data_IF_034421495055
#
_entry.id   IF_034421495055
#
_cell.length_a   1.000
_cell.length_b   1.000
_cell.length_c   1.000
_cell.angle_alpha   90.00
_cell.angle_beta   90.00
_cell.angle_gamma   90.00
#
_symmetry.space_group_name_H-M   'P 1'
#
loop_
_entity.id
_entity.type
_entity.pdbx_description
1 polymer ?
#
# COMPACT_ATOMS: atom_id res chain seq x y z
N UNK A 1 11.49 23.79 -15.71
CA UNK A 1 10.64 23.24 -14.21
C UNK A 1 11.64 24.19 -13.26
N UNK A 2 11.41 25.64 -13.11
CA UNK A 2 11.99 26.28 -11.94
C UNK A 2 10.89 26.64 -10.62
N UNK A 3 9.80 25.90 -11.25
CA UNK A 3 8.88 26.22 -10.00
C UNK A 3 8.62 25.30 -8.89
N UNK A 4 9.87 24.04 -9.30
CA UNK A 4 9.73 22.94 -8.34
C UNK A 4 10.61 23.55 -7.07
N UNK A 5 11.68 24.44 -7.51
CA UNK A 5 12.36 24.58 -6.35
C UNK A 5 12.22 26.37 -5.57
N UNK A 6 11.18 26.86 -5.46
CA UNK A 6 10.61 27.94 -5.17
C UNK A 6 10.57 27.27 -3.56
N UNK A 7 10.77 26.26 -3.09
CA UNK A 7 9.89 26.01 -1.38
C UNK A 7 11.08 24.81 -0.86
N UNK A 8 11.72 24.68 -1.83
CA UNK A 8 13.15 23.93 -1.87
C UNK A 8 14.50 24.12 -1.93
N UNK A 9 15.07 23.54 -1.65
CA UNK A 9 17.03 23.62 -2.41
C UNK A 9 17.26 22.48 -3.18
N UNK A 10 17.47 23.63 -4.36
CA UNK A 10 17.41 23.13 -5.71
C UNK A 10 18.73 21.95 -5.81
N UNK A 11 18.98 20.52 -6.38
CA UNK A 11 19.45 19.55 -6.57
C UNK A 11 20.91 20.04 -6.87
N UNK A 12 22.31 19.48 -6.41
CA UNK A 12 23.90 20.45 -6.86
C UNK A 12 24.25 19.00 -8.07
N UNK A 13 24.16 18.97 -8.86
CA UNK A 13 24.65 18.37 -10.06
C UNK A 13 26.77 18.12 -9.53
N UNK A 14 26.44 16.60 -9.65
CA UNK A 14 27.75 15.64 -9.29
C UNK A 14 28.58 15.67 -10.61
N UNK A 15 29.98 16.75 -10.82
CA UNK A 15 30.82 16.46 -11.71
C UNK A 15 32.03 15.10 -11.37
N UNK A 16 31.77 14.21 -12.49
CA UNK A 16 31.84 13.49 -12.19
C UNK A 16 33.90 13.50 -12.20
N UNK A 17 34.51 14.43 -12.41
CA UNK A 17 35.79 14.68 -12.61
C UNK A 17 36.47 15.63 -11.10
N UNK A 18 35.37 16.13 -11.01
CA UNK A 18 35.75 16.98 -9.45
C UNK A 18 35.60 16.04 -7.98
N UNK A 19 35.12 14.66 -8.21
CA UNK A 19 35.50 14.16 -7.03
C UNK A 19 36.48 13.53 -6.89
N UNK A 20 37.11 13.07 -7.57
CA UNK A 20 38.54 12.47 -7.51
C UNK A 20 39.90 13.34 -6.64
N UNK A 21 38.91 14.85 -5.76
CA UNK A 21 40.06 15.62 -5.20
C UNK A 21 39.74 15.76 -3.96
N UNK A 22 38.60 15.32 -3.60
CA UNK A 22 38.11 15.55 -1.84
C UNK A 22 38.30 14.10 -1.50
N UNK A 23 39.46 13.82 -0.99
CA UNK A 23 40.37 12.83 -0.22
C UNK A 23 40.31 13.83 1.28
N UNK A 24 39.21 13.81 1.95
CA UNK A 24 38.62 14.33 3.36
C UNK A 24 38.92 12.58 4.10
N UNK A 25 40.13 11.92 4.14
CA UNK A 25 39.82 10.50 5.12
C UNK A 25 38.41 11.04 5.72
N UNK A 26 37.69 10.02 5.86
CA UNK A 26 36.53 9.64 6.83
C UNK A 26 37.01 9.08 7.90
N UNK A 27 37.66 9.43 8.60
CA UNK A 27 38.28 8.63 10.05
C UNK A 27 37.75 7.64 10.40
N UNK A 28 38.21 6.28 9.76
CA UNK A 28 37.75 5.11 10.51
C UNK A 28 38.22 4.99 12.25
N UNK A 29 36.62 5.30 12.67
CA UNK A 29 36.58 5.28 14.30
C UNK A 29 36.31 3.88 14.44
N UNK A 30 37.95 3.04 14.91
CA UNK A 30 38.14 1.76 15.62
C UNK A 30 37.02 1.28 16.10
N UNK A 31 36.20 0.28 15.20
CA UNK A 31 35.33 -0.43 15.92
C UNK A 31 35.66 -1.84 15.18
N UNK A 32 36.70 -2.76 15.43
CA UNK A 32 36.72 -4.40 14.69
C UNK A 32 35.59 -4.88 15.18
N UNK A 33 34.40 -4.20 15.24
CA UNK A 33 32.83 -5.54 15.57
C UNK A 33 32.10 -4.74 14.04
N UNK A 34 32.12 -3.72 13.63
CA UNK A 34 30.96 -3.57 12.05
C UNK A 34 31.09 -4.27 11.05
N UNK A 35 30.02 -4.89 11.00
CA UNK A 35 29.80 -6.09 9.74
C UNK A 35 29.96 -4.76 8.53
N UNK A 36 30.72 -5.47 7.50
CA UNK A 36 31.21 -4.33 6.15
C UNK A 36 30.10 -3.76 5.57
N UNK A 37 29.14 -4.50 5.57
CA UNK A 37 27.51 -3.60 5.20
C UNK A 37 26.94 -2.39 5.78
N UNK A 38 27.51 -2.72 6.87
CA UNK A 38 26.79 -1.41 7.91
C UNK A 38 27.73 -0.12 7.81
N UNK A 39 29.02 -0.49 7.27
CA UNK A 39 29.93 0.86 7.24
C UNK A 39 29.13 2.13 5.54
N UNK A 40 29.49 3.07 6.19
CA UNK A 40 28.62 4.18 5.16
C UNK A 40 29.80 3.98 4.02
N UNK A 41 29.29 4.35 2.37
CA UNK A 41 30.33 4.53 1.45
C UNK A 41 30.86 5.80 0.98
N UNK A 42 31.46 6.10 1.17
CA UNK A 42 32.00 7.41 0.56
C UNK A 42 31.60 7.70 -0.71
N UNK A 43 31.41 8.74 -1.49
CA UNK A 43 31.31 8.88 -2.64
C UNK A 43 32.08 8.88 -3.88
N UNK A 44 33.29 8.67 -3.72
CA UNK A 44 34.84 8.04 -4.14
C UNK A 44 33.94 6.73 -4.64
N UNK A 45 33.92 6.00 -3.42
CA UNK A 45 33.96 4.68 -3.46
C UNK A 45 32.45 4.06 -4.11
N UNK A 46 31.34 5.35 -4.14
CA UNK A 46 30.01 5.27 -4.56
C UNK A 46 30.35 5.13 -6.09
N UNK A 47 30.91 6.21 -6.63
CA UNK A 47 31.62 6.41 -8.16
C UNK A 47 31.85 5.19 -8.59
N UNK A 48 33.34 4.47 -8.39
CA UNK A 48 33.69 3.29 -8.35
C UNK A 48 32.83 1.98 -8.49
N UNK A 49 32.43 1.82 -7.62
CA UNK A 49 31.57 0.73 -7.32
C UNK A 49 30.20 0.35 -8.29
N UNK A 50 29.74 2.13 -8.95
CA UNK A 50 28.64 2.43 -9.97
C UNK A 50 29.50 2.02 -11.02
N UNK A 51 30.40 2.54 -11.59
CA UNK A 51 31.21 2.04 -12.81
C UNK A 51 31.38 0.80 -12.84
N UNK A 52 32.26 -0.16 -12.12
CA UNK A 52 32.25 -1.32 -12.55
C UNK A 52 31.15 -2.20 -12.04
N UNK A 53 29.77 -2.03 -11.29
CA UNK A 53 28.44 -2.84 -11.67
C UNK A 53 28.02 -2.23 -13.27
N UNK A 54 28.12 -1.07 -13.82
CA UNK A 54 27.54 -1.09 -15.04
C UNK A 54 28.17 -1.62 -16.14
N UNK A 55 29.85 -1.63 -15.97
CA UNK A 55 30.68 -2.43 -16.84
C UNK A 55 30.06 -4.04 -16.77
N UNK A 56 29.82 -5.03 -15.37
CA UNK A 56 29.66 -5.84 -15.02
C UNK A 56 28.03 -6.30 -15.76
N UNK A 57 27.47 -5.13 -15.63
CA UNK A 57 26.03 -5.47 -15.83
C UNK A 57 25.47 -5.60 -16.82
N UNK A 58 26.57 -4.53 -17.98
CA UNK A 58 26.33 -4.15 -19.26
C UNK A 58 27.12 -6.17 -20.21
N UNK A 59 28.16 -6.52 -19.51
CA UNK A 59 28.46 -8.09 -19.74
C UNK A 59 27.19 -9.07 -20.17
N UNK A 60 26.39 -8.81 -18.57
CA UNK A 60 25.46 -9.47 -18.49
C UNK A 60 24.46 -9.93 -19.04
N UNK A 61 24.02 -8.44 -19.79
CA UNK A 61 23.02 -8.80 -20.33
C UNK A 61 23.52 -8.57 -22.03
N UNK A 62 24.56 -8.53 -22.13
CA UNK A 62 25.06 -8.55 -23.92
C UNK A 62 25.02 -10.80 -23.76
N UNK A 63 25.56 -10.64 -22.79
CA UNK A 63 25.36 -12.99 -22.48
C UNK A 63 23.92 -13.30 -22.62
N UNK A 64 22.56 -12.29 -22.44
CA UNK A 64 21.11 -12.46 -22.21
C UNK A 64 20.30 -12.35 -23.94
N UNK A 65 19.57 -12.96 -23.72
CA UNK A 65 18.71 -13.48 -25.64
C UNK A 65 18.73 -12.13 -25.94
N UNK A 66 18.64 -11.99 -27.42
CA UNK A 66 18.06 -10.76 -27.87
C UNK A 66 16.56 -10.59 -27.41
N UNK A 67 16.23 -9.57 -26.96
CA UNK A 67 14.98 -8.71 -26.04
C UNK A 67 14.61 -8.86 -24.78
N UNK A 68 15.93 -9.99 -24.05
CA UNK A 68 15.25 -10.45 -22.35
C UNK A 68 15.52 -8.54 -21.38
N UNK A 69 15.52 -8.76 -20.53
CA UNK A 69 15.64 -7.83 -19.68
C UNK A 69 16.66 -8.65 -18.23
N UNK A 70 17.21 -8.06 -17.54
CA UNK A 70 17.99 -7.95 -16.52
C UNK A 70 17.53 -7.82 -15.12
N UNK A 71 16.46 -8.59 -14.77
CA UNK A 71 15.47 -9.12 -13.34
C UNK A 71 16.14 -8.48 -12.05
N UNK A 72 15.88 -7.65 -11.16
CA UNK A 72 16.55 -7.34 -10.30
C UNK A 72 16.48 -8.20 -9.15
N UNK A 73 17.34 -8.29 -8.40
CA UNK A 73 17.47 -9.41 -7.36
C UNK A 73 17.98 -9.03 -5.76
N UNK A 74 17.31 -8.33 -4.88
CA UNK A 74 18.32 -8.13 -3.77
C UNK A 74 19.49 -9.14 -2.94
N UNK A 75 19.43 -10.01 -3.63
CA UNK A 75 19.83 -11.45 -2.95
C UNK A 75 21.55 -11.34 -4.09
N UNK A 76 21.30 -9.98 -5.49
CA UNK A 76 22.67 -10.76 -6.09
C UNK A 76 22.96 -9.33 -5.84
N UNK A 77 24.47 -9.64 -5.41
CA UNK A 77 25.65 -8.34 -4.91
C UNK A 77 25.51 -7.44 -6.12
N UNK A 78 25.97 -7.65 -7.71
CA UNK A 78 25.53 -6.90 -8.25
C UNK A 78 25.06 -6.12 -8.41
N UNK A 79 23.62 -6.37 -8.26
CA UNK A 79 22.25 -5.70 -8.53
C UNK A 79 21.81 -4.90 -7.46
N UNK A 80 22.62 -4.84 -6.16
CA UNK A 80 22.10 -4.48 -4.90
C UNK A 80 23.37 -3.43 -4.67
N UNK A 81 25.06 -3.48 -5.48
CA UNK A 81 25.58 -2.91 -5.35
C UNK A 81 25.53 -1.86 -6.36
N UNK A 82 24.42 -1.93 -7.24
CA UNK A 82 24.51 -1.06 -8.45
C UNK A 82 23.15 0.28 -7.99
N UNK A 83 22.30 -0.39 -7.14
CA UNK A 83 20.86 0.26 -6.18
C UNK A 83 21.82 0.90 -5.31
N UNK A 84 22.68 0.88 -4.36
CA UNK A 84 23.63 1.41 -3.17
C UNK A 84 23.97 2.87 -3.97
N UNK A 85 24.72 2.38 -4.49
CA UNK A 85 25.69 3.01 -5.12
C UNK A 85 24.76 4.40 -5.96
N UNK A 86 24.26 4.12 -6.82
CA UNK A 86 23.14 5.03 -7.63
C UNK A 86 22.40 5.74 -6.25
N UNK A 87 21.91 5.30 -5.53
CA UNK A 87 20.86 5.86 -4.42
C UNK A 87 21.79 6.91 -3.45
N UNK A 88 23.05 6.56 -3.16
CA UNK A 88 23.30 7.15 -2.75
C UNK A 88 24.31 8.71 -3.35
N UNK A 89 24.69 8.20 -4.83
CA UNK A 89 24.99 9.66 -4.78
C UNK A 89 23.57 10.48 -5.62
N UNK A 90 22.20 9.82 -5.72
CA UNK A 90 21.25 10.80 -5.79
C UNK A 90 21.08 11.51 -4.35
N UNK A 91 21.13 10.73 -3.52
CA UNK A 91 20.73 11.18 -1.62
C UNK A 91 21.78 12.28 -1.82
N UNK A 92 23.24 12.49 -1.97
CA UNK A 92 23.79 13.40 -2.04
C UNK A 92 23.62 14.94 -3.01
N UNK A 93 23.23 14.23 -4.17
CA UNK A 93 22.94 15.45 -5.16
C UNK A 93 21.55 16.51 -4.59
N UNK A 94 20.64 15.67 -3.72
CA UNK A 94 19.47 16.21 -3.05
C UNK A 94 19.75 16.51 -1.57
N UNK A 95 20.47 16.44 -0.64
CA UNK A 95 21.35 16.80 0.60
C UNK A 95 20.32 16.18 1.46
N UNK A 96 20.28 14.65 1.10
CA UNK A 96 19.95 13.66 1.62
C UNK A 96 21.00 12.70 2.76
N UNK A 97 20.82 12.71 3.35
CA UNK A 97 22.04 11.77 4.37
C UNK A 97 22.24 10.67 3.28
N UNK A 98 23.71 9.86 3.17
CA UNK A 98 23.59 8.95 2.75
C UNK A 98 23.05 7.51 3.55
N UNK A 99 23.14 6.25 3.06
CA UNK A 99 22.49 5.47 3.95
C UNK A 99 23.86 4.44 3.54
N UNK A 100 24.39 2.94 4.44
CA UNK A 100 24.80 1.82 4.02
C UNK A 100 24.08 1.00 2.95
N UNK A 101 24.95 0.07 2.61
CA UNK A 101 24.39 -1.22 2.20
C UNK A 101 23.30 -1.91 2.53
N UNK A 102 23.73 -1.73 3.61
CA UNK A 102 22.65 -2.90 4.91
C UNK A 102 20.99 -2.21 4.67
N UNK A 103 21.06 -1.15 5.18
CA UNK A 103 19.93 -0.05 5.29
C UNK A 103 19.07 -0.18 3.66
N UNK A 104 19.82 0.12 2.57
CA UNK A 104 19.57 0.18 1.69
C UNK A 104 18.84 -1.42 0.95
N UNK A 105 19.70 -2.62 1.44
CA UNK A 105 19.31 -3.63 1.20
C UNK A 105 17.60 -3.76 1.66
N UNK A 106 17.58 -3.01 2.99
CA UNK A 106 16.11 -3.51 3.84
C UNK A 106 15.35 -2.67 3.06
N UNK A 107 15.59 -1.17 2.68
CA UNK A 107 14.42 -0.50 2.18
C UNK A 107 13.50 -1.33 0.83
N UNK A 108 15.14 -1.23 -0.17
CA UNK A 108 14.98 -1.64 -1.78
C UNK A 108 14.24 -3.50 -1.76
N UNK A 109 15.02 -3.60 -0.68
CA UNK A 109 14.23 -5.69 -0.72
C UNK A 109 13.49 -5.46 0.10
N UNK A 110 12.21 -4.48 0.44
CA UNK A 110 11.27 -4.09 1.75
C UNK A 110 11.46 -5.87 2.70
N UNK A 111 12.66 -6.03 3.09
CA UNK A 111 12.85 -7.18 3.85
C UNK A 111 11.98 -6.83 5.60
N UNK A 112 11.41 -7.71 5.68
CA UNK A 112 10.75 -8.12 6.97
C UNK A 112 11.78 -9.08 7.97
N UNK A 113 12.27 -8.27 8.97
CA UNK A 113 13.16 -9.17 9.87
C UNK A 113 12.14 -10.65 9.95
N UNK A 114 12.79 -11.44 10.30
CA UNK A 114 12.35 -12.91 10.56
C UNK A 114 13.17 -13.32 11.78
N UNK A 115 12.64 -14.17 12.19
CA UNK A 115 13.34 -15.02 14.17
C UNK A 115 12.80 -16.05 14.23
N UNK A 116 13.36 -17.40 13.95
CA UNK A 116 13.02 -18.58 14.13
C UNK A 116 11.79 -18.83 15.15
N UNK A 117 12.39 -18.33 16.62
CA UNK A 117 10.88 -18.69 17.37
C UNK A 117 9.58 -18.16 17.22
N UNK A 118 9.34 -16.72 16.45
CA UNK A 118 8.03 -16.78 15.93
C UNK A 118 7.25 -17.70 14.79
N UNK A 119 7.91 -17.97 14.11
CA UNK A 119 7.63 -18.93 13.07
C UNK A 119 7.12 -20.47 13.90
N UNK A 120 7.57 -21.07 14.58
CA UNK A 120 7.90 -21.90 15.37
C UNK A 120 5.98 -21.80 16.90
N UNK A 121 6.42 -20.63 17.11
CA UNK A 121 5.21 -20.22 18.42
C UNK A 121 3.86 -20.15 17.22
N UNK A 122 4.05 -19.84 15.60
CA UNK A 122 2.67 -18.92 15.08
C UNK A 122 2.83 -20.62 14.38
N UNK A 123 3.44 -21.40 13.64
CA UNK A 123 3.17 -22.70 13.77
C UNK A 123 2.37 -23.96 14.49
N UNK A 124 2.89 -23.54 15.86
CA UNK A 124 2.10 -24.47 17.17
C UNK A 124 0.79 -23.76 17.03
N UNK A 125 0.40 -22.61 17.09
CA UNK A 125 -1.30 -22.14 16.65
C UNK A 125 -1.85 -22.33 15.61
N UNK A 126 -1.48 -22.44 14.36
CA UNK A 126 -1.71 -23.09 13.29
C UNK A 126 -2.36 -24.52 13.83
N UNK A 127 -1.73 -25.41 14.42
CA UNK A 127 -1.78 -26.97 14.34
C UNK A 127 -3.14 -26.64 15.93
N UNK A 128 -3.07 -25.85 16.80
CA UNK A 128 -3.94 -25.84 17.91
C UNK A 128 -5.29 -25.48 17.01
N UNK A 129 -5.65 -24.49 16.29
CA UNK A 129 -6.87 -24.17 15.43
C UNK A 129 -7.23 -25.30 14.48
N UNK A 130 -6.28 -26.20 14.00
CA UNK A 130 -6.52 -27.10 13.25
C UNK A 130 -7.35 -28.57 14.04
N UNK A 131 -6.74 -28.46 15.61
CA UNK A 131 -7.42 -29.27 15.54
C UNK A 131 -9.02 -29.31 16.25
N UNK A 132 -9.39 -27.52 16.51
CA UNK A 132 -10.52 -27.16 16.58
C UNK A 132 -11.15 -27.27 15.19
N UNK A 133 -10.97 -27.46 14.75
CA UNK A 133 -11.44 -27.61 12.83
C UNK A 133 -11.57 -28.85 12.71
N UNK A 134 -10.74 -29.89 13.08
CA UNK A 134 -11.30 -31.05 12.85
C UNK A 134 -12.31 -31.44 13.84
N UNK A 135 -12.33 -31.16 14.74
CA UNK A 135 -13.28 -31.71 16.11
C UNK A 135 -14.59 -31.24 15.72
N UNK A 136 -14.41 -30.19 15.01
CA UNK A 136 -15.95 -29.44 13.97
C UNK A 136 -16.11 -28.31 14.89
N UNK A 137 -15.31 -27.49 16.04
CA UNK A 137 -15.57 -26.73 16.97
C UNK A 137 -15.07 -25.33 16.23
N UNK A 138 -15.90 -25.27 15.33
CA UNK A 138 -15.80 -24.16 14.32
C UNK A 138 -15.70 -22.59 15.54
N UNK A 139 -16.75 -22.54 16.40
CA UNK A 139 -16.92 -21.47 17.16
C UNK A 139 -16.39 -20.89 18.19
N UNK A 140 -15.16 -22.03 18.68
CA UNK A 140 -13.81 -22.26 19.47
C UNK A 140 -12.69 -21.73 18.10
N UNK A 141 -12.85 -21.61 17.23
CA UNK A 141 -11.72 -20.78 16.29
C UNK A 141 -11.54 -19.31 16.52
N UNK A 142 -10.36 -18.78 16.61
CA UNK A 142 -10.26 -17.62 16.63
C UNK A 142 -8.84 -17.07 16.05
N UNK A 143 -8.85 -15.73 15.66
CA UNK A 143 -7.71 -15.15 14.99
C UNK A 143 -6.71 -14.93 16.38
N UNK A 144 -6.03 -15.42 16.04
CA UNK A 144 -4.52 -15.06 17.68
C UNK A 144 -3.11 -14.15 17.59
N UNK A 145 -3.45 -13.34 17.84
CA UNK A 145 -2.81 -12.51 17.60
C UNK A 145 -0.91 -13.06 19.15
N UNK A 146 0.27 -12.69 18.30
CA UNK A 146 1.16 -12.76 18.87
C UNK A 146 1.91 -11.17 19.22
N UNK A 147 2.04 -10.61 20.21
CA UNK A 147 2.19 -9.47 20.73
C UNK A 147 3.90 -9.56 21.00
N UNK A 148 5.01 -8.49 21.03
CA UNK A 148 6.28 -8.48 21.25
C UNK A 148 6.15 -7.89 22.73
N UNK A 149 5.03 -7.18 23.12
CA UNK A 149 5.29 -6.86 24.69
C UNK A 149 4.04 -7.16 24.81
N UNK A 150 3.77 -7.09 26.33
CA UNK A 150 2.09 -7.83 27.25
C UNK A 150 1.32 -6.72 26.79
N UNK A 151 0.36 -6.93 26.42
CA UNK A 151 -0.71 -5.87 26.61
C UNK A 151 -1.28 -5.25 28.00
N UNK A 152 -1.86 -4.56 28.27
CA UNK A 152 -2.74 -4.10 29.91
C UNK A 152 -2.73 -5.23 30.60
N UNK A 153 -3.37 -6.61 30.07
CA UNK A 153 -3.70 -7.42 30.93
C UNK A 153 -2.19 -8.11 31.06
N UNK A 154 -1.66 -8.14 30.49
CA UNK A 154 -0.13 -9.19 31.14
C UNK A 154 -0.01 -9.94 29.86
N UNK A 155 -1.27 -10.29 28.65
CA UNK A 155 -1.49 -11.52 27.96
C UNK A 155 -0.04 -11.11 26.75
N UNK A 156 0.35 -11.87 26.07
CA UNK A 156 1.30 -12.01 24.91
C UNK A 156 0.18 -12.62 23.82
N UNK A 157 -0.55 -13.91 24.01
CA UNK A 157 -1.44 -13.94 22.95
C UNK A 157 -2.88 -13.55 23.22
N UNK A 158 -3.19 -12.67 22.32
CA UNK A 158 -4.47 -11.74 22.39
C UNK A 158 -5.36 -12.66 21.30
N UNK A 159 -6.32 -13.53 21.77
CA UNK A 159 -7.82 -14.21 21.01
C UNK A 159 -8.72 -13.42 20.54
N UNK A 160 -9.01 -13.20 19.51
CA UNK A 160 -9.92 -12.62 18.51
C UNK A 160 -11.29 -13.53 17.90
N UNK A 161 -12.37 -12.64 18.30
CA UNK A 161 -13.45 -14.11 17.71
C UNK A 161 -13.36 -13.91 15.78
N UNK A 162 -14.01 -14.82 15.46
CA UNK A 162 -13.51 -14.63 13.96
C UNK A 162 -14.55 -13.81 13.24
N UNK A 163 -14.06 -12.75 12.79
CA UNK A 163 -15.26 -11.38 11.71
C UNK A 163 -16.14 -12.46 11.00
N UNK A 164 -17.67 -11.55 10.93
CA UNK A 164 -18.50 -12.39 10.08
C UNK A 164 -17.55 -11.72 8.45
N UNK A 165 -18.28 -12.72 7.39
CA UNK A 165 -18.26 -12.03 6.12
C UNK A 165 -18.44 -10.81 5.94
N UNK A 166 -17.45 -10.06 4.94
CA UNK A 166 -18.16 -8.53 4.99
C UNK A 166 -19.43 -8.14 4.10
N UNK A 167 -20.28 -8.19 3.79
CA UNK A 167 -21.34 -8.06 3.04
C UNK A 167 -20.93 -7.09 1.38
N UNK A 168 -19.89 -6.13 1.41
CA UNK A 168 -19.16 -5.16 1.02
C UNK A 168 -18.08 -5.72 0.16
N UNK A 169 -17.23 -7.25 0.48
CA UNK A 169 -16.44 -7.96 -0.27
C UNK A 169 -16.95 -7.92 -1.72
N UNK A 170 -15.69 -7.88 -2.58
CA UNK A 170 -15.76 -8.03 -4.04
C UNK A 170 -15.52 -8.89 -4.27
N UNK A 171 -14.92 -10.03 -3.08
CA UNK A 171 -14.49 -11.42 -3.68
C UNK A 171 -15.43 -12.55 -2.91
N UNK A 172 -15.65 -12.06 -1.82
CA UNK A 172 -17.13 -13.10 -1.31
C UNK A 172 -18.46 -13.29 -1.03
N UNK A 173 -18.71 -11.71 -1.30
CA UNK A 173 -20.56 -11.26 -1.31
C UNK A 173 -20.94 -11.99 -2.62
N UNK A 174 -22.14 -12.14 -2.81
CA UNK A 174 -23.12 -12.80 -3.13
C UNK A 174 -22.90 -11.40 -4.61
N UNK A 175 -22.75 -10.44 -4.26
CA UNK A 175 -22.79 -9.44 -4.86
C UNK A 175 -21.22 -8.73 -5.02
N UNK A 176 -20.54 -9.03 -6.01
CA UNK A 176 -19.17 -8.62 -6.38
C UNK A 176 -19.61 -7.59 -7.25
N UNK A 177 -19.52 -6.19 -6.97
CA UNK A 177 -19.52 -5.11 -7.75
C UNK A 177 -18.57 -4.24 -7.51
N UNK A 178 -17.58 -3.82 -8.24
CA UNK A 178 -16.42 -2.49 -8.34
C UNK A 178 -16.63 -1.79 -9.12
N UNK A 179 -16.78 -0.31 -8.87
CA UNK A 179 -16.60 0.53 -9.95
C UNK A 179 -15.48 1.38 -9.77
N UNK A 180 -15.31 1.43 -11.01
CA UNK A 180 -13.67 1.50 -11.44
C UNK A 180 -14.10 3.12 -12.07
N UNK A 181 -13.20 4.20 -11.97
CA UNK A 181 -13.13 5.65 -12.63
C UNK A 181 -11.87 5.52 -13.17
N UNK A 182 -12.11 5.72 -14.67
CA UNK A 182 -11.10 5.88 -15.64
C UNK A 182 -11.34 6.74 -16.97
N UNK A 183 -10.46 7.37 -17.76
CA UNK A 183 -10.60 7.83 -18.76
C UNK A 183 -11.25 7.20 -20.07
N UNK A 184 -12.37 7.15 -20.53
CA UNK A 184 -12.78 5.83 -21.45
C UNK A 184 -11.97 5.98 -22.88
N UNK A 185 -11.65 7.14 -23.15
CA UNK A 185 -10.69 7.60 -24.52
C UNK A 185 -9.42 7.40 -24.40
N UNK A 186 -8.74 7.24 -23.50
CA UNK A 186 -7.22 7.06 -23.52
C UNK A 186 -7.21 5.63 -22.58
N UNK A 187 -7.90 5.09 -22.35
CA UNK A 187 -7.39 3.83 -21.31
C UNK A 187 -7.53 2.96 -22.60
N UNK A 188 -6.98 1.72 -22.46
CA UNK A 188 -6.73 0.56 -23.47
C UNK A 188 -7.45 -0.36 -22.84
N UNK A 189 -7.87 -1.48 -24.18
CA UNK A 189 -8.18 -3.08 -23.52
C UNK A 189 -7.42 -3.97 -22.96
N UNK A 190 -6.05 -3.35 -23.50
CA UNK A 190 -4.71 -4.01 -22.63
C UNK A 190 -4.80 -3.18 -21.51
N UNK A 191 -4.50 -2.25 -21.49
CA UNK A 191 -4.02 -1.49 -20.48
C UNK A 191 -5.50 -1.94 -18.93
N UNK A 192 -6.73 -2.06 -19.42
CA UNK A 192 -7.90 -2.95 -18.32
C UNK A 192 -7.52 -4.30 -17.76
N UNK A 193 -7.40 -5.31 -18.81
CA UNK A 193 -6.62 -6.98 -18.80
C UNK A 193 -5.23 -6.73 -17.74
N UNK A 194 -4.43 -5.84 -18.04
CA UNK A 194 -3.10 -6.52 -17.19
C UNK A 194 -3.13 -5.42 -15.69
N UNK A 195 -3.33 -3.81 -16.05
CA UNK A 195 -3.51 -2.76 -15.05
C UNK A 195 -4.57 -2.77 -13.93
N UNK A 196 -5.77 -3.67 -14.14
CA UNK A 196 -6.90 -3.41 -13.37
C UNK A 196 -6.89 -4.98 -13.12
N UNK A 197 -7.49 -5.58 -14.32
CA UNK A 197 -8.23 -7.39 -13.78
C UNK A 197 -6.54 -7.87 -13.03
N UNK A 198 -5.63 -8.34 -13.99
CA UNK A 198 -4.66 -8.95 -13.43
C UNK A 198 -3.83 -8.39 -12.20
N UNK A 199 -3.41 -7.09 -12.31
CA UNK A 199 -2.64 -6.54 -11.12
C UNK A 199 -3.02 -5.89 -10.17
N UNK A 200 -4.44 -5.26 -10.50
CA UNK A 200 -5.17 -5.07 -9.16
C UNK A 200 -6.43 -6.06 -8.49
N UNK A 201 -6.77 -6.48 -9.41
CA UNK A 201 -8.13 -7.59 -8.87
C UNK A 201 -7.15 -9.00 -8.74
N UNK A 202 -6.18 -9.12 -9.41
CA UNK A 202 -5.58 -10.66 -9.07
C UNK A 202 -5.92 -11.63 -9.99
N UNK A 203 -7.06 -11.48 -10.83
CA UNK A 203 -7.16 -12.41 -12.12
C UNK A 203 -6.24 -13.30 -12.45
N UNK A 204 -5.97 -13.98 -12.48
CA UNK A 204 -5.23 -15.23 -13.34
C UNK A 204 -5.23 -15.28 -14.86
N UNK A 205 -6.73 -15.56 -15.19
CA UNK A 205 -7.20 -15.62 -16.57
C UNK A 205 -8.25 -15.16 -17.04
N UNK A 206 -8.58 -13.71 -16.86
CA UNK A 206 -10.07 -13.09 -16.94
C UNK A 206 -10.41 -13.33 -18.44
N UNK A 207 -11.43 -13.50 -18.76
CA UNK A 207 -13.17 -13.19 -19.54
C UNK A 207 -13.57 -12.04 -19.70
N UNK A 208 -13.83 -11.28 -20.25
CA UNK A 208 -14.80 -10.17 -20.15
C UNK A 208 -15.52 -9.49 -20.77
N UNK A 209 -17.04 -9.94 -20.73
CA UNK A 209 -18.03 -9.61 -21.89
C UNK A 209 -18.79 -8.11 -21.25
N UNK A 210 -19.50 -7.88 -22.08
CA UNK A 210 -20.18 -6.37 -21.70
C UNK A 210 -21.14 -6.62 -21.59
N UNK A 211 -22.63 -5.93 -21.03
CA UNK A 211 -23.45 -6.38 -20.33
C UNK A 211 -24.47 -5.90 -21.00
N UNK A 212 -24.53 -6.09 -22.34
CA UNK A 212 -25.56 -5.32 -23.41
C UNK A 212 -26.58 -6.28 -24.10
N UNK A 213 -27.04 -7.40 -23.17
CA UNK A 213 -27.77 -8.61 -24.39
C UNK A 213 -27.26 -8.66 -24.93
N UNK A 214 -25.98 -8.94 -25.70
CA UNK A 214 -24.99 -9.31 -26.75
C UNK A 214 -24.26 -10.46 -26.65
N UNK A 215 -23.96 -10.16 -25.64
CA UNK A 215 -22.50 -11.00 -25.02
C UNK A 215 -21.43 -10.81 -25.51
N UNK A 216 -21.28 -9.26 -26.13
CA UNK A 216 -19.85 -8.99 -26.62
C UNK A 216 -18.48 -8.83 -25.60
N UNK A 217 -17.63 -10.43 -26.08
CA UNK A 217 -16.42 -10.76 -25.30
C UNK A 217 -15.77 -9.65 -26.07
N UNK A 218 -14.68 -8.52 -25.16
CA UNK A 218 -13.86 -8.00 -25.12
C UNK A 218 -12.10 -8.86 -24.55
N UNK A 219 -11.99 -9.32 -23.87
CA UNK A 219 -10.70 -10.07 -23.24
C UNK A 219 -11.44 -11.71 -23.32
N UNK A 220 -10.33 -12.51 -24.49
CA UNK A 220 -10.55 -13.94 -23.72
C UNK A 220 -9.27 -14.33 -23.32
N UNK A 221 -9.10 -15.77 -22.48
CA UNK A 221 -8.32 -16.15 -21.43
C UNK A 221 -7.71 -17.12 -22.96
N UNK A 222 -8.38 -17.48 -23.80
CA UNK A 222 -7.77 -18.05 -24.96
C UNK A 222 -6.87 -17.45 -25.60
N UNK A 223 -5.41 -18.42 -26.20
CA UNK A 223 -4.97 -17.46 -26.75
C UNK A 223 -5.45 -17.36 -28.24
N UNK A 224 -5.61 -16.41 -29.01
CA UNK A 224 -6.17 -16.01 -30.72
C UNK A 224 -7.27 -15.96 -31.07
N UNK A 225 -8.39 -16.16 -30.08
CA UNK A 225 -9.61 -15.99 -30.47
C UNK A 225 -10.40 -14.08 -30.40
N UNK A 226 -9.55 -13.36 -30.02
CA UNK A 226 -9.57 -11.91 -30.16
C UNK A 226 -8.28 -11.49 -30.57
N UNK A 227 -8.11 -11.54 -32.10
CA UNK A 227 -6.64 -10.53 -32.54
C UNK A 227 -6.90 -9.40 -32.84
N UNK A 228 -6.98 -8.13 -32.46
CA UNK A 228 -6.78 -6.71 -32.99
C UNK A 228 -7.52 -5.83 -32.11
N UNK A 229 -8.20 -6.12 -30.82
CA UNK A 229 -8.55 -5.53 -29.99
C UNK A 229 -7.79 -4.92 -28.88
N UNK A 230 -6.75 -5.39 -28.39
CA UNK A 230 -5.73 -5.14 -27.29
C UNK A 230 -5.49 -3.42 -27.93
N UNK A 231 -5.56 -2.82 -28.54
CA UNK A 231 -4.81 -1.77 -28.87
C UNK A 231 -5.95 -0.22 -28.94
N UNK A 232 -7.16 -0.92 -28.68
CA UNK A 232 -8.29 0.31 -29.38
C UNK A 232 -8.85 0.13 -27.63
N UNK A 233 -9.35 1.70 -27.88
CA UNK A 233 -9.89 2.59 -26.88
C UNK A 233 -11.13 1.83 -26.22
N UNK A 234 -11.63 2.06 -24.95
CA UNK A 234 -12.80 1.66 -24.49
C UNK A 234 -13.72 2.67 -25.06
N UNK A 235 -13.86 3.41 -25.27
CA UNK A 235 -14.91 4.35 -26.10
C UNK A 235 -14.97 3.56 -27.85
N UNK A 236 -14.09 2.93 -28.03
CA UNK A 236 -14.35 2.35 -29.57
C UNK A 236 -15.23 1.18 -29.63
N UNK A 237 -15.18 0.68 -27.98
CA UNK A 237 -16.48 -0.37 -28.16
C UNK A 237 -17.33 -0.21 -27.26
N UNK A 238 -17.76 0.68 -27.58
CA UNK A 238 -18.85 1.59 -26.76
C UNK A 238 -19.26 1.44 -25.39
N UNK A 239 -17.85 1.34 -24.68
CA UNK A 239 -18.18 1.24 -22.78
C UNK A 239 -17.80 2.91 -22.92
N UNK A 240 -19.04 3.31 -22.56
CA UNK A 240 -19.00 4.80 -22.05
C UNK A 240 -19.12 4.63 -20.26
N UNK A 241 -19.31 5.96 -19.72
CA UNK A 241 -20.10 6.40 -18.59
C UNK A 241 -21.08 5.22 -18.36
N UNK A 242 -21.20 4.35 -17.18
CA UNK A 242 -22.23 2.99 -16.38
C UNK A 242 -22.07 2.00 -17.23
N UNK A 243 -21.29 1.83 -17.92
CA UNK A 243 -21.14 0.25 -18.40
C UNK A 243 -21.08 -0.07 -17.62
N UNK A 244 -21.68 -1.68 -17.45
CA UNK A 244 -21.13 -2.86 -16.86
C UNK A 244 -20.48 -3.70 -17.46
N UNK A 245 -19.16 -4.35 -17.19
CA UNK A 245 -18.50 -5.85 -17.55
C UNK A 245 -19.01 -6.70 -16.53
N UNK A 246 -19.11 -8.33 -17.29
CA UNK A 246 -18.56 -8.81 -16.36
C UNK A 246 -17.54 -9.88 -16.95
N UNK A 247 -16.82 -9.87 -15.40
CA UNK A 247 -15.51 -10.49 -15.46
C UNK A 247 -15.13 -11.89 -15.05
N UNK A 248 -15.05 -12.70 -15.91
CA UNK A 248 -15.02 -14.06 -15.11
C UNK A 248 -13.72 -14.78 -15.36
N UNK A 249 -13.12 -15.49 -14.36
CA UNK A 249 -12.02 -16.09 -14.10
C UNK A 249 -12.11 -17.10 -13.72
N UNK A 250 -12.61 -18.52 -14.93
CA UNK A 250 -12.52 -19.89 -14.81
C UNK A 250 -11.81 -20.29 -13.75
N UNK A 251 -10.64 -19.90 -13.85
CA UNK A 251 -9.40 -21.14 -12.88
C UNK A 251 -9.76 -20.77 -11.46
N UNK A 252 -10.37 -19.39 -11.15
CA UNK A 252 -10.36 -18.94 -9.92
C UNK A 252 -11.84 -19.29 -9.41
N UNK A 253 -12.50 -19.69 -10.14
CA UNK A 253 -14.12 -19.80 -9.90
C UNK A 253 -14.48 -18.02 -9.59
N UNK A 254 -13.79 -17.15 -9.71
CA UNK A 254 -14.29 -15.70 -9.73
C UNK A 254 -14.88 -14.98 -10.53
N UNK A 255 -16.10 -14.49 -9.95
CA UNK A 255 -16.60 -13.67 -11.09
C UNK A 255 -17.48 -12.15 -10.44
N UNK A 256 -16.36 -11.46 -11.22
CA UNK A 256 -16.82 -9.77 -10.48
C UNK A 256 -17.45 -9.24 -11.63
N UNK A 257 -18.49 -8.16 -10.80
CA UNK A 257 -19.06 -7.04 -12.27
C UNK A 257 -18.40 -5.97 -12.26
N UNK A 258 -17.60 -5.57 -12.61
CA UNK A 258 -17.36 -3.81 -12.82
C UNK A 258 -18.27 -2.82 -13.77
N UNK A 259 -18.00 -1.90 -12.72
CA UNK A 259 -19.08 -0.73 -13.52
C UNK A 259 -17.86 0.21 -13.78
N UNK A 260 -18.30 0.87 -15.06
CA UNK A 260 -16.97 1.75 -15.28
C UNK A 260 -17.82 3.03 -15.30
N UNK A 261 -16.99 4.24 -14.53
CA UNK A 261 -17.01 5.59 -14.62
C UNK A 261 -16.29 6.30 -15.34
N UNK A 262 -16.95 7.29 -16.43
CA UNK A 262 -16.02 8.15 -16.87
C UNK A 262 -15.71 9.55 -16.59
N UNK A 263 -14.66 9.64 -16.25
CA UNK A 263 -13.77 10.65 -15.67
C UNK A 263 -12.69 11.41 -16.31
N UNK A 264 -12.17 12.76 -16.72
CA UNK A 264 -11.39 13.70 -17.08
C UNK A 264 -10.59 14.21 -15.74
N UNK A 265 -11.03 14.19 -14.56
CA UNK A 265 -10.75 15.06 -13.69
C UNK A 265 -9.19 14.31 -12.80
N UNK A 266 -8.59 13.19 -13.21
CA UNK A 266 -7.74 12.55 -12.72
C UNK A 266 -6.20 13.01 -12.41
N UNK A 267 -6.57 13.37 -11.30
CA UNK A 267 -5.52 14.21 -10.54
C UNK A 267 -3.82 13.76 -10.61
N UNK A 268 -3.72 12.44 -11.07
CA UNK A 268 -2.13 11.95 -11.19
C UNK A 268 -1.99 10.48 -11.41
N UNK A 269 -3.40 9.77 -10.73
CA UNK A 269 -3.53 8.35 -11.18
C UNK A 269 -4.18 7.64 -12.78
N UNK A 270 -3.92 7.08 -13.35
CA UNK A 270 -5.06 6.54 -14.41
C UNK A 270 -6.22 6.03 -14.33
N UNK A 271 -6.31 5.79 -13.35
CA UNK A 271 -7.44 4.73 -12.78
C UNK A 271 -7.75 4.64 -11.32
N UNK A 272 -9.13 4.77 -10.53
CA UNK A 272 -9.22 5.01 -9.09
C UNK A 272 -10.53 3.61 -8.72
N UNK A 273 -10.43 2.80 -8.37
CA UNK A 273 -11.01 1.86 -8.31
C UNK A 273 -11.97 2.14 -6.66
N UNK A 274 -13.40 2.34 -6.58
CA UNK A 274 -13.89 2.29 -5.34
C UNK A 274 -14.95 1.52 -5.06
N UNK A 275 -14.45 0.82 -4.26
CA UNK A 275 -15.04 -0.59 -3.73
C UNK A 275 -16.16 -0.16 -2.92
N UNK A 276 -16.52 0.60 -2.65
CA UNK A 276 -17.83 1.53 -1.78
C UNK A 276 -18.88 2.38 -2.99
N UNK A 277 -19.54 2.02 -3.12
CA UNK A 277 -20.81 2.61 -3.94
C UNK A 277 -21.89 3.21 -3.19
N UNK A 278 -21.09 3.31 -2.18
CA UNK A 278 -22.12 4.61 -1.04
C UNK A 278 -21.95 5.64 -1.63
N UNK A 279 -20.44 6.17 -2.24
CA UNK A 279 -19.99 7.52 -2.67
C UNK A 279 -20.55 8.17 -3.82
N UNK A 280 -21.49 7.61 -4.49
CA UNK A 280 -22.35 8.46 -5.80
C UNK A 280 -23.78 8.95 -5.33
N UNK A 281 -23.43 9.93 -5.21
CA UNK A 281 -24.60 11.00 -4.83
C UNK A 281 -23.98 12.11 -6.20
N UNK A 282 -25.13 11.71 -7.50
CA UNK A 282 -25.55 12.62 -8.43
C UNK A 282 -24.93 14.29 -7.96
N UNK A 283 -23.88 14.83 -8.41
CA UNK A 283 -23.65 16.33 -8.26
C UNK A 283 -25.16 16.61 -8.54
N UNK A 284 -26.09 17.64 -7.44
CA UNK A 284 -27.23 18.26 -8.18
C UNK A 284 -26.66 19.82 -7.69
N UNK A 285 -26.95 20.20 -9.44
CA UNK A 285 -26.77 21.29 -9.91
C UNK A 285 -27.07 22.44 -8.49
N UNK A 286 -26.38 23.44 -8.37
CA UNK A 286 -26.71 24.71 -7.19
C UNK A 286 -26.88 25.36 -8.26
N UNK A 287 -28.04 26.50 -8.23
CA UNK A 287 -28.39 27.53 -9.34
C UNK A 287 -27.77 28.56 -8.44
N UNK A 288 -27.24 29.74 -9.55
CA UNK A 288 -26.18 30.71 -8.90
C UNK A 288 -27.18 32.03 -8.95
N UNK A 289 -26.19 32.82 -7.92
CA UNK A 289 -26.70 34.31 -7.12
C UNK A 289 -27.70 34.04 -6.26
N UNK A 290 -27.63 35.13 -5.62
CA UNK A 290 -26.25 36.37 -5.23
C UNK A 290 -26.11 36.96 -3.99
N UNK A 291 -24.98 37.75 -3.78
CA UNK A 291 -24.55 38.20 -2.37
C UNK A 291 -25.35 39.46 -1.65
N UNK A 292 -25.66 40.05 -0.69
CA UNK A 292 -25.59 40.84 0.39
C UNK A 292 -26.72 40.70 1.15
N UNK A 293 -26.73 40.44 2.57
CA UNK A 293 -25.67 41.97 3.48
C UNK A 293 -25.88 41.27 4.86
N UNK A 294 -25.21 41.73 6.15
CA UNK A 294 -25.08 41.67 6.95
C UNK A 294 -26.54 41.92 7.94
N UNK A 295 -26.75 41.38 8.82
CA UNK A 295 -27.26 42.13 10.23
C UNK A 295 -27.14 41.22 11.67
N UNK A 296 -27.12 40.81 12.55
CA UNK A 296 -27.00 40.88 13.68
C UNK A 296 -27.58 40.12 14.56
N UNK A 297 -27.21 39.25 15.73
CA UNK A 297 -27.87 38.48 17.02
C UNK A 297 -28.73 37.65 17.30
N UNK A 298 -28.21 36.56 18.07
CA UNK A 298 -28.27 35.91 19.39
C UNK A 298 -29.73 34.97 19.12
N UNK A 299 -29.75 33.81 19.13
CA UNK A 299 -30.25 33.15 20.30
C UNK A 299 -29.97 31.25 20.18
N UNK A 300 -29.52 30.88 21.27
CA UNK A 300 -29.18 29.11 20.89
C UNK A 300 -29.90 28.88 22.45
N UNK A 301 -31.22 28.91 22.29
CA UNK A 301 -31.73 27.47 23.24
C UNK A 301 -33.06 26.85 22.49
N UNK A 302 -32.69 25.54 22.85
CA UNK A 302 -33.46 24.62 22.98
C UNK A 302 -34.28 23.79 21.93
N UNK A 303 -34.05 22.67 21.94
CA UNK A 303 -34.52 21.62 21.25
C UNK A 303 -35.68 21.31 22.20
N UNK A 304 -36.59 21.13 21.60
CA UNK A 304 -37.83 20.65 22.60
C UNK A 304 -38.28 19.02 22.44
N UNK A 305 -38.40 17.99 23.24
CA UNK A 305 -38.49 16.73 23.32
C UNK A 305 -40.45 16.78 22.44
N UNK A 306 -40.06 15.44 21.92
CA UNK A 306 -41.52 14.54 21.87
C UNK A 306 -41.41 13.11 22.28
N UNK A 307 -42.04 13.21 23.45
CA UNK A 307 -42.34 11.54 24.20
C UNK A 307 -42.81 10.73 23.06
N UNK A 308 -42.45 9.22 24.14
CA UNK A 308 -43.33 8.20 24.57
C UNK A 308 -43.21 6.60 25.59
N UNK A 309 -43.18 7.21 26.33
CA UNK A 309 -43.96 6.36 27.29
C UNK A 309 -42.97 5.20 27.65
N UNK A 310 -42.52 5.43 29.30
CA UNK A 310 -43.42 4.62 30.16
C UNK A 310 -42.49 3.74 31.01
N UNK A 311 -41.63 3.67 32.32
CA UNK A 311 -41.46 3.44 33.26
C UNK A 311 -40.91 2.60 34.05
N UNK A 312 -40.85 2.85 35.19
CA UNK A 312 -39.69 2.49 36.49
C UNK A 312 -37.74 2.57 36.82
N UNK A 313 -37.97 3.78 37.65
CA UNK A 313 -37.00 3.68 38.52
C UNK A 313 -35.93 2.81 38.91
N UNK A 314 -35.00 3.17 39.28
CA UNK A 314 -34.43 3.95 40.68
C UNK A 314 -33.16 4.75 40.25
N UNK A 315 -33.22 5.61 41.60
CA UNK A 315 -31.84 6.47 41.84
C UNK A 315 -30.60 5.99 42.59
N UNK A 316 -29.25 6.65 42.29
CA UNK A 316 -28.82 6.73 43.36
C UNK A 316 -27.35 7.92 42.67
N UNK A 317 -27.49 9.16 43.05
CA UNK A 317 -26.35 9.98 42.98
C UNK A 317 -25.01 9.75 43.78
N UNK A 318 -24.03 10.13 43.57
CA UNK A 318 -22.92 11.25 44.04
C UNK A 318 -21.74 10.44 43.40
N UNK A 319 -20.06 11.18 43.54
CA UNK A 319 -20.36 12.63 43.61
C UNK A 319 -18.31 12.94 43.17
N UNK A 320 -18.68 13.77 42.89
CA UNK A 320 -16.70 14.18 41.96
C UNK A 320 -15.75 14.85 43.53
N UNK A 321 -14.71 14.45 42.96
CA UNK A 321 -13.59 15.35 43.68
C UNK A 321 -12.13 14.34 43.34
N UNK A 322 -11.38 14.93 42.63
CA UNK A 322 -10.19 16.06 42.18
C UNK A 322 -9.69 16.18 43.45
N UNK A 323 -8.40 16.54 43.06
CA UNK A 323 -7.35 17.02 43.65
C UNK A 323 -5.40 15.57 43.58
N UNK A 324 -5.17 15.78 43.65
CA UNK A 324 -3.89 17.06 43.12
C UNK A 324 -2.34 16.32 43.30
N UNK A 325 -1.85 17.31 42.35
CA UNK A 325 -0.02 17.01 42.03
C UNK A 325 1.09 16.74 43.33
N UNK A 326 1.79 16.40 43.18
CA UNK A 326 3.34 16.45 42.94
C UNK A 326 4.14 15.82 43.67
N UNK A 327 5.09 15.91 43.19
CA UNK A 327 7.10 15.76 43.32
C UNK A 327 7.62 14.25 44.35
N UNK A 328 8.55 13.75 43.53
CA UNK A 328 9.54 13.57 43.84
C UNK A 328 10.18 12.75 45.38
N UNK A 329 11.23 11.36 44.33
CA UNK A 329 12.04 10.90 45.21
C UNK A 329 12.65 9.66 46.38
N UNK A 330 12.49 8.91 45.57
CA UNK A 330 13.39 7.93 46.95
C UNK A 330 14.14 6.81 45.86
N UNK A 331 15.45 7.24 45.21
CA UNK A 331 16.03 6.06 44.81
C UNK A 331 16.71 5.06 45.92
N UNK A 332 16.52 3.48 45.92
CA UNK A 332 17.12 2.89 46.35
C UNK A 332 17.80 1.35 45.53
N UNK A 333 19.13 1.66 45.52
CA UNK A 333 19.60 0.13 44.22
C UNK A 333 19.26 -1.49 44.99
N UNK A 334 19.02 -2.46 44.79
CA UNK A 334 19.94 -3.79 44.46
C UNK A 334 20.60 -4.46 45.45
N UNK A 335 19.60 -5.92 45.61
CA UNK A 335 20.44 -7.25 45.99
C UNK A 335 20.37 -8.11 44.82
N UNK A 336 21.51 -8.39 44.00
CA UNK A 336 21.38 -9.98 43.73
C UNK A 336 22.70 -10.07 43.64
N UNK A 337 23.04 -11.55 44.37
CA UNK A 337 24.29 -12.09 44.72
C UNK A 337 25.26 -11.76 43.38
#
# INVERSE_FOLDING_TARGET
MSNLWKKRSPPVALNVQILEERDGEVQDCNTSLTIEDQKLWTLIKCKSVFTECVTKLKQRFDLSKSGDFLIWDKDDDLSMDFVTACANLRSFAFHIPLKSRFEIKSMAGNIIPAIATTNAVVAGLIVMELFNLHNKKFNDCATTYLLRKPNYKGKYFVKCVLFHPNPKCYVCSEKSEVLVKLNTEQFTVQSLEQKILKQHLHMVAPDVEIDDNKGTIIISSEKGEICGLDNKTLSSLNINDGTRLNCDDFKQHFVLRLVIANSCDLSNDEFEIQTDTSQIQPKVEEPNSSKKALDEENDITEIVETTTDHISETKRKTAAAIIGEDEEILTKRARVA
#
